data_IF_941858568114
#
_entry.id   IF_941858568114
#
_cell.length_a   1.000
_cell.length_b   1.000
_cell.length_c   1.000
_cell.angle_alpha   90.00
_cell.angle_beta   90.00
_cell.angle_gamma   90.00
#
_symmetry.space_group_name_H-M   'P 1'
#
loop_
_entity.id
_entity.type
_entity.pdbx_description
1 polymer ?
#
# COMPACT_ATOMS: atom_id res chain seq x y z
N UNK A 1 -8.26 -3.94 -1.27
CA UNK A 1 -9.42 -4.63 -0.64
C UNK A 1 -9.88 -5.79 -0.94
N UNK A 2 -10.10 -5.48 -2.67
CA UNK A 2 -10.40 -6.65 -3.24
C UNK A 2 -10.39 -6.74 -4.47
N UNK A 3 -11.01 -7.40 -5.35
CA UNK A 3 -11.05 -7.06 -7.10
C UNK A 3 -12.44 -6.81 -7.70
N UNK A 4 -13.23 -6.87 -6.56
CA UNK A 4 -14.86 -6.14 -6.98
C UNK A 4 -15.01 -5.27 -6.05
N UNK A 5 -15.91 -4.35 -6.69
CA UNK A 5 -16.38 -3.57 -5.75
C UNK A 5 -17.34 -3.34 -4.47
N UNK A 6 -17.83 -4.55 -4.35
CA UNK A 6 -18.68 -5.35 -3.24
C UNK A 6 -18.02 -5.53 -1.94
N UNK A 7 -16.68 -6.15 -1.91
CA UNK A 7 -15.63 -7.03 -1.50
C UNK A 7 -14.61 -5.43 -1.37
N UNK A 8 -14.38 -4.46 -2.27
CA UNK A 8 -13.96 -3.26 -1.60
C UNK A 8 -14.78 -2.24 -0.53
N UNK A 9 -15.64 -2.35 -1.02
CA UNK A 9 -16.59 -1.49 -0.03
C UNK A 9 -16.48 -2.41 1.42
N UNK A 10 -16.89 -3.44 1.49
CA UNK A 10 -17.02 -4.53 2.87
C UNK A 10 -15.77 -4.31 3.81
N UNK A 11 -14.36 -4.38 2.91
CA UNK A 11 -13.21 -4.08 4.05
C UNK A 11 -13.10 -2.66 4.24
N UNK A 12 -13.31 -1.40 3.21
CA UNK A 12 -13.63 -0.20 3.66
C UNK A 12 -14.17 0.56 4.82
N UNK A 13 -15.31 0.38 4.39
CA UNK A 13 -16.21 0.02 5.45
C UNK A 13 -15.61 -0.33 7.05
N UNK A 14 -15.58 -1.50 6.95
CA UNK A 14 -15.04 -1.83 8.46
C UNK A 14 -14.05 -1.20 8.90
N UNK A 15 -12.74 -0.93 7.77
CA UNK A 15 -12.07 0.07 8.22
C UNK A 15 -12.12 1.10 8.61
N UNK A 16 -12.95 1.61 7.43
CA UNK A 16 -13.72 3.53 8.61
C UNK A 16 -13.86 3.44 9.93
N UNK A 17 -14.87 2.32 10.03
CA UNK A 17 -15.54 2.36 11.30
C UNK A 17 -14.49 2.16 12.35
N UNK A 18 -13.72 1.22 11.93
CA UNK A 18 -12.57 0.77 13.28
C UNK A 18 -11.97 2.62 13.55
N UNK A 19 -11.48 3.39 12.57
CA UNK A 19 -11.09 4.23 12.50
C UNK A 19 -11.68 5.61 13.15
N UNK A 20 -12.97 5.41 12.93
CA UNK A 20 -14.22 6.25 13.69
C UNK A 20 -14.12 5.92 15.35
N UNK A 21 -14.41 4.90 15.17
CA UNK A 21 -14.16 3.96 16.63
C UNK A 21 -12.90 4.11 17.69
N UNK A 22 -11.39 4.17 17.23
CA UNK A 22 -10.11 4.97 17.51
C UNK A 22 -10.16 6.48 17.45
N UNK A 23 -11.31 7.23 17.34
CA UNK A 23 -11.53 8.45 17.20
C UNK A 23 -10.45 9.30 16.13
N UNK A 24 -10.24 8.91 15.05
CA UNK A 24 -9.48 9.15 13.86
C UNK A 24 -10.10 9.46 12.70
N UNK A 25 -10.23 10.47 11.96
CA UNK A 25 -10.70 10.53 10.85
C UNK A 25 -10.59 10.02 9.45
N UNK A 26 -11.04 9.04 8.84
CA UNK A 26 -11.04 8.34 8.09
C UNK A 26 -11.01 9.17 6.63
N UNK A 27 -10.17 8.57 5.96
CA UNK A 27 -10.23 9.36 4.73
C UNK A 27 -10.50 7.96 3.44
N UNK A 28 -11.77 8.12 2.59
CA UNK A 28 -11.03 6.97 1.60
C UNK A 28 -10.52 7.82 0.37
N UNK A 29 -9.86 6.74 -0.35
CA UNK A 29 -9.04 7.34 -1.89
C UNK A 29 -8.42 5.98 -2.53
N UNK A 30 -8.04 6.40 -3.84
CA UNK A 30 -8.13 7.66 -4.22
C UNK A 30 -9.34 7.69 -4.78
N UNK A 31 -10.83 8.96 -5.20
CA UNK A 31 -11.77 8.94 -5.88
C UNK A 31 -11.32 9.53 -6.86
N UNK A 32 -12.00 8.88 -8.53
CA UNK A 32 -13.00 7.94 -8.20
C UNK A 32 -12.76 6.78 -7.99
N UNK A 33 -11.79 6.43 -8.48
CA UNK A 33 -10.87 4.88 -7.81
C UNK A 33 -9.60 5.14 -9.02
N UNK A 34 -8.29 4.01 -8.01
CA UNK A 34 -7.25 4.39 -9.03
C UNK A 34 -6.89 2.57 -9.46
N UNK A 35 -7.65 1.66 -9.09
CA UNK A 35 -6.89 0.54 -9.26
C UNK A 35 -6.85 -0.18 -10.95
N UNK A 36 -7.54 0.88 -12.10
CA UNK A 36 -7.22 -0.25 -13.05
C UNK A 36 -6.41 0.95 -14.17
N UNK A 37 -5.33 1.43 -13.44
CA UNK A 37 -4.47 2.36 -14.19
C UNK A 37 -3.29 1.40 -14.64
N UNK A 38 -2.92 1.25 -16.10
CA UNK A 38 -1.68 0.91 -16.54
C UNK A 38 0.16 1.66 -16.19
N UNK A 39 -0.38 2.67 -15.60
CA UNK A 39 0.68 3.38 -15.46
C UNK A 39 0.51 4.26 -13.66
N UNK A 40 2.06 4.39 -13.31
CA UNK A 40 1.84 5.06 -12.02
C UNK A 40 2.00 6.71 -11.91
N UNK A 41 0.86 7.23 -11.14
CA UNK A 41 0.62 8.17 -11.06
C UNK A 41 2.00 9.19 -10.66
N UNK A 42 2.57 8.50 -9.59
CA UNK A 42 3.92 9.45 -9.29
C UNK A 42 4.80 9.50 -10.48
N UNK A 43 4.92 9.70 -11.64
CA UNK A 43 5.66 9.31 -12.62
C UNK A 43 5.23 9.58 -13.94
N UNK A 44 4.08 9.09 -14.38
CA UNK A 44 3.42 10.09 -15.22
C UNK A 44 1.71 10.76 -15.17
N UNK A 45 1.08 11.28 -16.00
CA UNK A 45 -0.24 11.63 -16.18
C UNK A 45 -1.47 10.40 -16.49
N UNK A 46 -1.79 9.47 -15.52
CA UNK A 46 -2.19 8.61 -16.01
C UNK A 46 -3.76 8.61 -16.61
N UNK A 47 -4.29 7.70 -17.55
CA UNK A 47 -5.66 8.12 -18.25
C UNK A 47 -6.25 6.80 -18.26
N UNK A 48 -8.04 6.52 -17.70
CA UNK A 48 -8.84 5.71 -17.75
C UNK A 48 -10.05 5.82 -19.10
N UNK A 49 -10.06 5.02 -20.18
CA UNK A 49 -11.33 5.31 -20.94
C UNK A 49 -12.57 4.52 -20.95
N UNK A 50 -12.48 4.19 -19.48
CA UNK A 50 -13.67 3.44 -19.06
C UNK A 50 -14.96 4.31 -19.47
N UNK A 51 -16.04 3.74 -20.07
CA UNK A 51 -17.92 4.59 -20.02
C UNK A 51 -18.06 5.55 -18.34
N UNK A 52 -18.89 5.75 -18.53
CA UNK A 52 -19.45 6.32 -17.35
C UNK A 52 -20.35 5.17 -16.13
N UNK A 53 -20.95 4.26 -16.77
CA UNK A 53 -21.70 2.89 -16.64
C UNK A 53 -21.20 2.26 -16.00
N UNK A 54 -19.32 1.69 -16.80
CA UNK A 54 -18.55 1.48 -16.18
C UNK A 54 -17.74 1.67 -14.87
N UNK A 55 -17.64 2.71 -14.74
CA UNK A 55 -16.84 3.51 -13.84
C UNK A 55 -18.06 3.70 -12.64
N UNK A 56 -19.44 3.94 -12.94
CA UNK A 56 -20.49 4.09 -11.64
C UNK A 56 -20.71 2.36 -11.22
N UNK A 57 -20.05 1.60 -12.40
CA UNK A 57 -20.31 0.38 -11.39
C UNK A 57 -19.29 -0.39 -10.69
N UNK A 58 -17.88 -0.04 -11.16
CA UNK A 58 -17.01 -0.39 -10.23
C UNK A 58 -16.04 0.51 -9.41
N UNK A 59 -16.19 1.61 -10.41
CA UNK A 59 -14.76 2.14 -9.45
C UNK A 59 -15.63 3.46 -8.19
N UNK A 60 -16.70 3.56 -8.82
CA UNK A 60 -17.50 4.90 -7.89
C UNK A 60 -18.32 4.40 -7.00
N UNK A 61 -18.73 2.94 -7.06
CA UNK A 61 -19.78 2.19 -6.52
C UNK A 61 -18.61 2.14 -4.49
N UNK A 62 -17.83 1.54 -4.82
CA UNK A 62 -17.55 2.01 -3.02
C UNK A 62 -17.69 2.90 -2.62
N UNK A 63 -17.20 4.41 -3.31
CA UNK A 63 -17.24 5.83 -2.76
C UNK A 63 -18.65 6.22 -2.18
N UNK A 64 -19.44 5.93 -3.48
CA UNK A 64 -21.07 6.27 -3.09
C UNK A 64 -21.44 5.48 -1.90
N UNK A 65 -21.27 4.20 -1.62
CA UNK A 65 -22.03 3.64 -0.18
C UNK A 65 -21.15 4.01 0.56
N UNK A 66 -19.84 4.10 0.70
CA UNK A 66 -19.48 5.24 1.98
C UNK A 66 -19.69 6.40 2.18
N UNK A 67 -20.06 7.00 0.96
CA UNK A 67 -20.63 8.91 1.31
C UNK A 67 -22.06 8.34 2.09
N UNK A 68 -22.61 7.31 1.49
CA UNK A 68 -24.06 7.22 2.48
C UNK A 68 -23.65 6.84 3.26
N UNK A 69 -22.94 6.14 4.17
CA UNK A 69 -22.47 5.59 5.44
C UNK A 69 -22.16 6.78 5.74
N UNK A 70 -22.02 8.15 5.33
CA UNK A 70 -21.44 9.28 6.47
C UNK A 70 -19.65 9.17 6.41
N UNK A 71 -18.86 8.89 5.35
CA UNK A 71 -17.62 9.31 5.69
C UNK A 71 -17.08 10.91 5.50
N UNK A 72 -16.39 11.14 6.20
CA UNK A 72 -16.20 12.48 6.62
C UNK A 72 -14.87 12.98 5.84
N UNK A 73 -14.22 12.45 5.09
CA UNK A 73 -13.15 12.61 4.15
C UNK A 73 -12.94 11.85 2.77
N UNK A 74 -12.69 12.52 1.33
CA UNK A 74 -12.34 11.66 0.58
C UNK A 74 -11.07 12.34 -0.30
N UNK A 75 -9.82 11.83 -0.57
CA UNK A 75 -8.64 12.43 -1.06
C UNK A 75 -9.29 11.75 -2.97
N UNK A 76 -8.67 13.00 -3.36
CA UNK A 76 -8.83 13.13 -4.87
C UNK A 76 -7.58 11.98 -5.51
N UNK A 77 -7.31 11.86 -6.56
CA UNK A 77 -6.55 11.19 -7.97
C UNK A 77 -6.19 12.23 -8.95
N UNK A 78 -4.85 11.61 -9.18
CA UNK A 78 -4.29 12.44 -10.17
C UNK A 78 -4.48 11.76 -11.28
N UNK A 79 -5.54 11.76 -12.10
CA UNK A 79 -6.19 10.42 -12.71
C UNK A 79 -7.35 11.20 -14.51
N UNK A 80 -7.03 11.40 -15.13
CA UNK A 80 -7.80 12.00 -16.11
C UNK A 80 -8.66 10.62 -16.71
N UNK A 81 -9.97 10.61 -16.10
CA UNK A 81 -10.93 9.52 -16.59
C UNK A 81 -12.07 10.60 -17.44
N UNK A 82 -11.65 9.82 -18.95
CA UNK A 82 -12.08 10.35 -19.86
C UNK A 82 -13.58 10.75 -19.94
N UNK A 83 -14.32 9.91 -19.83
CA UNK A 83 -15.75 9.73 -19.57
C UNK A 83 -16.10 11.01 -18.47
N UNK A 84 -15.72 11.20 -17.65
CA UNK A 84 -15.85 12.70 -16.37
C UNK A 84 -14.91 14.01 -17.26
N UNK A 85 -14.32 14.01 -17.53
CA UNK A 85 -13.71 15.02 -17.52
C UNK A 85 -11.79 14.69 -18.46
N UNK A 86 -12.12 15.28 -19.90
CA UNK A 86 -10.82 14.91 -20.80
C UNK A 86 -9.65 15.91 -20.44
N UNK A 87 -9.82 16.62 -20.01
CA UNK A 87 -8.79 17.71 -20.31
C UNK A 87 -8.12 18.11 -18.67
N UNK A 88 -8.83 17.56 -17.26
CA UNK A 88 -8.29 17.82 -16.53
C UNK A 88 -8.02 16.26 -15.87
N UNK A 89 -7.38 15.99 -14.45
CA UNK A 89 -7.34 14.86 -13.74
C UNK A 89 -8.31 15.46 -12.26
N UNK A 90 -8.91 14.50 -12.14
CA UNK A 90 -9.73 14.48 -10.76
C UNK A 90 -9.18 15.64 -10.29
N UNK A 91 -8.70 15.63 -9.24
CA UNK A 91 -8.02 16.60 -8.63
C UNK A 91 -8.42 17.73 -8.99
N UNK A 92 -8.36 18.44 -10.13
CA UNK A 92 -8.21 19.62 -10.96
C UNK A 92 -9.49 19.80 -11.57
N UNK A 93 -10.53 18.90 -12.09
CA UNK A 93 -11.34 18.85 -12.62
C UNK A 93 -12.95 19.05 -11.15
N UNK A 94 -13.47 20.54 -11.82
CA UNK A 94 -15.08 20.74 -11.62
C UNK A 94 -15.85 19.89 -11.73
N UNK A 95 -15.76 19.27 -13.06
CA UNK A 95 -16.91 18.25 -13.14
C UNK A 95 -17.24 17.26 -11.95
N UNK A 96 -15.33 16.77 -12.07
CA UNK A 96 -15.63 15.44 -10.73
C UNK A 96 -16.14 15.76 -9.63
N UNK A 97 -14.81 17.23 -8.79
CA UNK A 97 -15.38 17.46 -7.62
C UNK A 97 -16.44 18.34 -7.32
N UNK A 98 -17.21 19.58 -7.90
CA UNK A 98 -18.33 19.35 -7.90
C UNK A 98 -19.20 19.19 -8.35
N UNK A 99 -19.06 18.54 -9.74
CA UNK A 99 -20.40 18.12 -10.19
C UNK A 99 -20.52 16.58 -10.03
N UNK A 100 -19.92 15.95 -10.00
CA UNK A 100 -20.25 14.19 -9.29
C UNK A 100 -19.66 14.16 -7.97
N UNK A 101 -18.85 14.59 -7.11
CA UNK A 101 -18.59 14.26 -6.12
C UNK A 101 -20.01 14.68 -4.75
N UNK A 102 -19.85 16.73 -5.13
CA UNK A 102 -20.79 17.37 -4.29
C UNK A 102 -22.20 16.90 -4.64
N UNK A 103 -22.35 17.09 -6.17
CA UNK A 103 -23.79 17.05 -6.76
C UNK A 103 -23.94 15.70 -7.02
N UNK A 104 -23.41 15.50 -7.95
CA UNK A 104 -24.23 13.61 -7.69
C UNK A 104 -24.61 12.70 -6.78
N UNK A 105 -23.11 12.62 -6.04
CA UNK A 105 -22.96 11.54 -4.70
C UNK A 105 -23.29 11.95 -3.24
N UNK A 106 -23.67 13.83 -3.63
CA UNK A 106 -24.42 14.40 -2.61
C UNK A 106 -23.13 14.54 -1.30
N UNK A 107 -21.83 14.38 -1.25
CA UNK A 107 -20.49 14.64 -0.86
C UNK A 107 -20.53 15.79 0.22
N UNK A 108 -20.74 15.77 1.74
CA UNK A 108 -20.91 17.47 2.18
C UNK A 108 -19.18 17.21 3.31
N UNK A 109 -18.35 16.38 3.22
CA UNK A 109 -17.43 16.45 3.79
C UNK A 109 -15.85 17.00 3.21
N UNK A 110 -14.84 16.67 4.01
CA UNK A 110 -13.36 16.99 3.33
C UNK A 110 -13.25 16.81 2.49
N UNK A 111 -12.58 17.68 0.56
CA UNK A 111 -12.15 16.95 -0.16
C UNK A 111 -10.74 17.47 0.13
N UNK A 112 -10.12 16.40 -0.02
CA UNK A 112 -8.73 16.65 0.16
C UNK A 112 -7.57 15.93 -1.38
N UNK A 113 -6.79 17.04 -1.49
CA UNK A 113 -6.09 16.10 -2.87
C UNK A 113 -5.27 15.44 -2.33
N UNK A 114 -4.20 14.43 -3.34
CA UNK A 114 -3.45 13.38 -3.24
C UNK A 114 -2.11 14.51 -3.06
N UNK A 115 -1.25 14.34 -2.97
CA UNK A 115 0.01 14.75 -3.03
C UNK A 115 0.40 15.46 -4.34
N UNK A 116 0.33 16.97 -4.09
CA UNK A 116 0.50 18.21 -5.70
C UNK A 116 1.83 18.43 -5.89
N UNK A 117 2.39 17.45 -5.13
CA UNK A 117 4.21 17.73 -6.01
C UNK A 117 4.56 16.17 -6.33
N UNK A 118 3.66 15.39 -6.40
CA UNK A 118 3.67 13.72 -7.59
C UNK A 118 4.09 14.34 -8.90
N UNK A 119 4.86 13.50 -10.01
CA UNK A 119 4.88 14.16 -11.49
C UNK A 119 3.69 13.84 -11.85
N UNK A 120 2.03 13.76 -11.68
CA UNK A 120 1.29 13.48 -12.62
C UNK A 120 1.01 15.11 -12.67
N UNK A 121 1.07 15.74 -11.43
CA UNK A 121 0.86 17.54 -11.20
C UNK A 121 2.12 18.43 -11.66
N UNK A 122 2.73 17.76 -11.17
CA UNK A 122 3.78 18.79 -10.84
C UNK A 122 5.08 18.83 -12.62
N UNK A 123 4.81 17.76 -12.96
CA UNK A 123 5.72 18.13 -14.57
C UNK A 123 4.78 18.41 -15.26
N UNK A 124 3.38 18.18 -15.42
CA UNK A 124 2.30 18.58 -16.40
C UNK A 124 1.86 19.73 -16.43
N UNK A 125 1.31 20.21 -15.03
CA UNK A 125 0.88 21.48 -14.63
C UNK A 125 1.60 23.03 -13.46
N UNK A 126 2.88 21.87 -12.57
CA UNK A 126 3.08 22.68 -11.91
C UNK A 126 2.78 22.43 -10.42
N UNK A 127 2.88 22.61 -9.41
CA UNK A 127 2.08 21.98 -8.11
C UNK A 127 1.50 23.65 -7.61
N UNK A 128 2.18 24.81 -7.98
CA UNK A 128 1.04 26.17 -7.33
C UNK A 128 0.03 26.31 -8.31
N UNK A 129 0.00 26.01 -9.46
CA UNK A 129 -1.26 26.09 -10.49
C UNK A 129 -1.86 24.78 -10.69
N UNK A 130 -1.65 23.70 -9.88
CA UNK A 130 -2.56 22.81 -9.62
C UNK A 130 -3.16 22.56 -8.35
N UNK A 131 -2.71 23.23 -7.18
CA UNK A 131 -3.18 23.47 -6.37
C UNK A 131 -4.46 24.56 -6.51
N UNK A 132 -4.22 25.65 -7.22
CA UNK A 132 -4.97 26.90 -7.79
C UNK A 132 -6.24 25.77 -8.30
N UNK A 133 -6.17 25.75 -9.25
CA UNK A 133 -6.94 24.50 -9.83
C UNK A 133 -8.07 23.55 -9.08
N UNK A 134 -7.44 22.57 -8.27
CA UNK A 134 -7.77 21.85 -7.47
C UNK A 134 -9.22 22.79 -5.97
N UNK A 135 -8.37 23.96 -5.47
CA UNK A 135 -8.94 24.70 -4.95
C UNK A 135 -10.53 25.39 -5.66
N UNK A 136 -10.25 25.71 -7.07
CA UNK A 136 -11.36 25.98 -7.31
C UNK A 136 -12.41 25.21 -8.10
N UNK A 137 -11.97 24.50 -8.36
CA UNK A 137 -12.33 23.27 -8.76
C UNK A 137 -13.61 22.56 -7.08
N UNK A 138 -13.42 22.39 -5.95
CA UNK A 138 -14.12 22.40 -4.68
C UNK A 138 -13.21 21.50 -4.16
N UNK A 139 -12.14 21.13 -3.88
CA UNK A 139 -10.92 21.16 -2.90
C UNK A 139 -11.10 21.63 -2.03
N UNK A 140 -11.31 20.95 -0.62
CA UNK A 140 -11.00 21.97 0.69
C UNK A 140 -9.50 22.33 1.29
N UNK A 141 -8.69 21.10 1.31
CA UNK A 141 -7.19 20.66 1.54
C UNK A 141 -6.46 20.20 0.30
N UNK A 142 -5.50 20.84 0.43
CA UNK A 142 -4.55 20.89 -0.43
C UNK A 142 -3.40 20.32 0.34
N UNK A 143 -2.97 18.81 -0.15
CA UNK A 143 -1.79 18.08 0.53
C UNK A 143 -0.22 18.49 -0.06
N UNK A 144 0.72 18.82 0.72
CA UNK A 144 2.40 19.21 0.31
C UNK A 144 3.49 18.89 0.98
N UNK A 145 4.16 17.65 0.70
CA UNK A 145 4.13 16.76 1.72
C UNK A 145 5.78 16.74 2.00
N UNK A 146 6.55 17.52 1.10
CA UNK A 146 8.05 17.11 0.62
C UNK A 146 8.64 18.52 0.84
N UNK A 147 8.67 19.53 0.15
CA UNK A 147 8.89 21.14 0.22
C UNK A 147 8.14 21.96 0.60
N UNK A 148 8.75 22.35 1.61
CA UNK A 148 8.25 23.59 2.59
C UNK A 148 7.86 24.87 1.96
N UNK A 149 8.82 25.30 0.87
CA UNK A 149 8.56 26.23 -0.33
C UNK A 149 7.78 25.94 -1.20
N UNK A 150 7.26 24.69 -1.67
CA UNK A 150 6.34 24.51 -2.73
C UNK A 150 4.77 24.87 -1.89
N UNK A 151 4.72 24.34 -0.52
CA UNK A 151 3.75 24.80 -0.07
C UNK A 151 3.60 26.31 0.42
N UNK A 152 4.38 27.18 0.93
CA UNK A 152 4.42 28.68 0.26
C UNK A 152 4.31 29.19 -0.42
N UNK A 153 4.80 28.68 -1.96
CA UNK A 153 4.17 29.50 -2.83
C UNK A 153 2.92 29.46 -3.15
N UNK A 154 2.09 28.09 -2.84
CA UNK A 154 0.97 27.56 -3.24
C UNK A 154 -0.28 28.34 -2.23
N UNK A 155 0.42 28.50 -0.68
CA UNK A 155 -0.49 29.61 0.06
C UNK A 155 -0.25 31.15 -0.43
N UNK A 156 0.53 31.56 -0.59
CA UNK A 156 0.96 33.09 -1.47
C UNK A 156 0.20 32.95 -2.33
N UNK A 157 -0.07 31.90 -3.46
CA UNK A 157 -1.22 32.03 -4.65
C UNK A 157 -2.49 31.99 -4.44
N UNK A 158 -2.84 31.45 -3.28
CA UNK A 158 -4.07 31.33 -2.75
C UNK A 158 -4.51 32.23 -2.37
N UNK A 159 -3.47 33.44 -1.73
CA UNK A 159 -3.79 34.24 -1.36
C UNK A 159 -4.58 35.38 -2.20
N UNK A 160 -3.63 35.27 -2.97
CA UNK A 160 -3.50 36.69 -4.13
C UNK A 160 -4.82 36.17 -5.04
N UNK A 161 -5.23 34.82 -5.28
CA UNK A 161 -6.30 34.15 -6.54
C UNK A 161 -7.64 33.87 -6.23
N UNK A 162 -7.57 33.32 -4.69
CA UNK A 162 -9.22 33.43 -4.38
C UNK A 162 -9.74 33.58 -3.15
N UNK A 163 -11.14 34.02 -3.99
CA UNK A 163 -12.18 34.68 -3.00
C UNK A 163 -12.25 34.38 -1.82
N UNK A 164 -12.29 35.31 -0.85
CA UNK A 164 -12.18 35.02 0.46
C UNK A 164 -13.23 34.00 1.25
N UNK A 165 -14.36 34.22 0.77
CA UNK A 165 -15.66 33.34 0.66
C UNK A 165 -15.41 31.92 0.57
N UNK A 166 -15.06 31.82 -0.15
CA UNK A 166 -14.30 30.38 -0.39
C UNK A 166 -13.55 29.46 0.44
N UNK A 167 -12.51 30.71 0.80
CA UNK A 167 -11.61 29.70 1.79
C UNK A 167 -12.49 29.98 3.28
N UNK A 168 -12.75 30.80 3.79
CA UNK A 168 -13.73 30.46 4.76
C UNK A 168 -14.69 29.68 4.79
N UNK A 169 -15.27 29.02 3.46
CA UNK A 169 -15.94 27.73 3.49
C UNK A 169 -15.46 26.46 3.50
N UNK A 170 -13.93 26.36 3.48
CA UNK A 170 -13.30 25.52 3.90
C UNK A 170 -12.98 25.30 5.03
N UNK A 171 -11.95 26.65 5.53
CA UNK A 171 -12.09 26.67 6.49
C UNK A 171 -12.64 26.12 7.57
N UNK A 172 -14.29 26.59 7.32
CA UNK A 172 -15.29 26.25 8.46
C UNK A 172 -15.46 24.92 8.73
N UNK A 173 -15.41 24.10 7.18
CA UNK A 173 -15.59 22.51 7.60
C UNK A 173 -14.68 22.19 7.73
N UNK A 174 -13.22 22.24 8.19
CA UNK A 174 -12.02 22.02 8.40
C UNK A 174 -12.43 21.91 10.23
N UNK A 175 -12.53 23.16 10.36
CA UNK A 175 -12.51 23.68 12.09
C UNK A 175 -13.97 22.55 12.49
N UNK A 176 -14.91 22.39 11.65
CA UNK A 176 -15.98 21.84 12.56
C UNK A 176 -15.50 20.67 12.60
N UNK A 177 -14.86 19.37 11.55
CA UNK A 177 -14.26 18.23 11.47
C UNK A 177 -13.41 17.80 12.46
N UNK A 178 -12.61 18.87 13.24
CA UNK A 178 -11.68 19.13 14.25
C UNK A 178 -12.30 18.95 15.50
N UNK A 179 -13.10 19.77 15.35
CA UNK A 179 -13.87 19.81 16.65
C UNK A 179 -15.07 18.36 17.25
N UNK A 180 -15.63 18.32 15.84
CA UNK A 180 -16.59 16.42 15.54
C UNK A 180 -15.56 15.61 16.44
N UNK A 181 -14.35 15.44 16.07
CA UNK A 181 -13.27 14.68 16.71
C UNK A 181 -12.26 14.64 17.38
N UNK A 182 -12.72 16.92 18.26
CA UNK A 182 -11.78 16.52 19.31
C UNK A 182 -9.86 16.96 19.26
N UNK A 183 -10.07 17.06 17.82
CA UNK A 183 -8.55 17.30 17.33
C UNK A 183 -7.96 18.11 18.15
N UNK A 184 -8.48 19.07 18.69
CA UNK A 184 -8.19 20.52 19.25
C UNK A 184 -7.78 20.50 21.51
N UNK A 185 -8.13 19.26 21.60
CA UNK A 185 -7.11 18.37 22.69
C UNK A 185 -6.39 17.96 22.45
N UNK A 186 -4.97 18.34 24.35
CA UNK A 186 -4.19 17.24 24.09
C UNK A 186 -4.64 16.41 24.82
N UNK A 187 -4.15 14.74 24.24
CA UNK A 187 -4.74 13.76 24.57
C UNK A 187 -3.17 12.79 25.22
N UNK A 188 -2.87 12.56 26.37
CA UNK A 188 -2.15 12.19 27.17
C UNK A 188 -2.53 10.56 26.98
N UNK A 189 -1.51 9.52 26.08
CA UNK A 189 -2.18 8.02 25.93
C UNK A 189 -0.70 7.85 26.79
N UNK A 190 -1.58 7.19 27.93
CA UNK A 190 -0.56 6.05 28.73
C UNK A 190 0.16 5.01 28.27
N UNK A 191 1.31 4.66 28.56
CA UNK A 191 2.75 3.59 27.76
C UNK A 191 1.89 2.33 27.84
N UNK A 192 1.51 1.64 28.83
CA UNK A 192 0.75 0.46 29.33
C UNK A 192 -0.44 0.42 27.60
N UNK A 193 -1.22 1.42 27.75
CA UNK A 193 -2.12 1.46 26.61
C UNK A 193 -1.48 1.37 24.99
N UNK A 194 -0.32 2.07 24.83
CA UNK A 194 0.80 1.31 23.82
C UNK A 194 1.27 0.43 23.69
N UNK A 195 1.15 -0.62 25.18
CA UNK A 195 1.85 -1.72 24.69
C UNK A 195 0.43 -2.71 24.76
N UNK A 196 -0.40 -2.42 25.29
CA UNK A 196 -1.73 -3.15 24.92
C UNK A 196 -1.61 -3.75 23.21
N UNK A 197 -2.08 -2.12 22.48
CA UNK A 197 -2.37 -1.82 21.45
C UNK A 197 -1.05 -2.95 20.40
N UNK A 198 0.39 -2.88 21.12
CA UNK A 198 1.37 -3.66 20.00
C UNK A 198 0.76 -5.19 20.30
N UNK A 199 1.15 -5.53 21.39
CA UNK A 199 0.47 -7.05 21.80
C UNK A 199 -0.92 -7.37 20.78
N UNK A 200 -1.61 -6.92 20.79
CA UNK A 200 -2.72 -6.87 19.92
C UNK A 200 -2.50 -6.99 18.82
N UNK A 201 -1.83 -5.94 17.71
CA UNK A 201 -1.32 -5.78 16.52
C UNK A 201 0.07 -7.23 16.14
N UNK A 202 0.34 -7.69 17.15
CA UNK A 202 1.16 -9.08 16.74
C UNK A 202 0.73 -9.39 16.84
N UNK A 203 -0.34 -10.32 17.47
CA UNK A 203 -1.11 -11.24 17.44
C UNK A 203 -1.58 -11.27 16.09
N UNK A 204 -2.79 -10.24 15.73
CA UNK A 204 -2.94 -9.85 14.28
C UNK A 204 -1.84 -10.52 13.29
N UNK A 205 -1.05 -9.90 13.29
CA UNK A 205 0.06 -10.35 12.63
C UNK A 205 0.45 -11.85 12.26
N UNK A 206 0.19 -12.27 13.10
CA UNK A 206 0.52 -13.65 13.44
C UNK A 206 -0.72 -14.51 12.54
N UNK A 207 -1.70 -14.00 12.90
CA UNK A 207 -3.10 -14.46 11.94
C UNK A 207 -3.10 -14.25 11.00
N UNK A 208 -2.46 -13.80 10.19
CA UNK A 208 -2.49 -13.08 9.31
C UNK A 208 -1.13 -14.13 8.49
N UNK A 209 -0.55 -14.62 8.70
CA UNK A 209 0.82 -15.74 8.50
C UNK A 209 -0.46 -16.74 7.67
N UNK A 210 -0.42 -16.35 5.97
CA UNK A 210 -1.76 -17.24 5.25
C UNK A 210 -0.63 -18.40 4.83
N UNK A 211 -0.68 -19.68 5.27
CA UNK A 211 -0.01 -20.74 4.68
C UNK A 211 -1.13 -21.61 3.67
N UNK A 212 -0.63 -21.40 2.50
CA UNK A 212 -1.52 -21.76 1.04
C UNK A 212 -0.81 -23.56 0.80
N UNK A 213 0.20 -23.80 1.28
CA UNK A 213 0.48 -25.29 0.78
C UNK A 213 1.65 -25.46 1.96
N UNK A 214 1.32 -26.75 2.46
CA UNK A 214 2.73 -27.34 2.94
C UNK A 214 2.64 -29.25 2.22
N UNK A 215 3.87 -28.68 1.99
CA UNK A 215 4.60 -29.99 1.26
C UNK A 215 4.19 -31.42 2.13
N UNK A 216 3.94 -32.59 0.99
CA UNK A 216 3.65 -33.81 1.87
C UNK A 216 4.96 -34.39 2.93
N UNK A 217 4.43 -34.48 3.98
CA UNK A 217 5.89 -34.47 4.58
C UNK A 217 6.66 -33.85 5.14
N UNK A 218 6.59 -32.60 4.91
CA UNK A 218 7.40 -31.61 4.87
C UNK A 218 6.90 -30.58 6.03
N UNK A 219 7.81 -30.11 6.88
CA UNK A 219 8.14 -29.20 8.31
C UNK A 219 8.02 -27.51 7.68
N UNK A 220 7.72 -26.74 8.14
CA UNK A 220 7.69 -25.05 8.25
C UNK A 220 8.98 -24.49 9.35
N UNK A 221 9.09 -25.82 10.27
CA UNK A 221 9.73 -25.51 11.54
C UNK A 221 11.59 -25.21 10.84
N UNK A 222 12.40 -24.23 11.51
CA UNK A 222 13.22 -24.38 10.98
C UNK A 222 14.62 -25.17 12.02
N UNK A 223 16.08 -25.70 11.42
CA UNK A 223 16.90 -25.99 12.03
C UNK A 223 18.33 -25.98 11.60
N UNK A 224 19.10 -26.68 12.12
CA UNK A 224 20.61 -26.40 12.01
C UNK A 224 20.83 -26.73 10.45
N UNK A 225 20.16 -26.89 9.24
CA UNK A 225 20.58 -27.25 8.06
C UNK A 225 19.73 -25.96 7.25
N UNK A 226 18.91 -25.47 7.86
CA UNK A 226 18.18 -24.07 7.29
C UNK A 226 19.25 -23.08 6.87
N UNK A 227 18.74 -22.68 5.30
CA UNK A 227 19.18 -21.21 5.08
C UNK A 227 18.05 -20.47 4.18
N UNK A 228 18.27 -19.07 4.98
CA UNK A 228 17.38 -17.87 4.61
C UNK A 228 18.04 -17.00 3.37
N UNK A 229 16.96 -16.70 2.53
CA UNK A 229 17.79 -16.04 1.59
C UNK A 229 16.40 -15.43 0.98
N UNK A 230 16.82 -13.76 0.49
CA UNK A 230 15.48 -13.03 0.32
C UNK A 230 15.98 -11.52 -0.21
N UNK A 231 14.87 -11.33 -0.96
CA UNK A 231 14.81 -10.18 -2.11
C UNK A 231 14.69 -8.87 -1.36
N UNK A 232 15.79 -7.89 -1.35
CA UNK A 232 15.21 -6.55 -0.60
C UNK A 232 13.74 -5.77 -1.56
N UNK A 233 13.10 -4.89 -0.80
CA UNK A 233 12.30 -3.91 -0.95
C UNK A 233 12.48 -3.02 -2.04
N UNK A 234 11.73 -3.37 -3.56
CA UNK A 234 12.61 -2.36 -4.45
C UNK A 234 11.75 -0.82 -3.95
N UNK A 235 10.67 -0.98 -3.36
CA UNK A 235 10.48 0.59 -2.79
C UNK A 235 8.63 0.40 -1.13
N UNK A 236 9.02 0.84 -0.41
CA UNK A 236 7.78 0.70 0.46
C UNK A 236 6.97 1.58 0.22
N UNK A 237 7.35 3.17 -0.52
CA UNK A 237 6.58 3.77 -0.68
C UNK A 237 7.11 4.49 -2.32
N UNK A 238 5.55 4.93 -3.09
CA UNK A 238 6.52 5.65 -4.19
C UNK A 238 7.00 7.11 -4.28
N UNK A 239 6.32 7.40 -2.81
CA UNK A 239 6.86 9.11 -1.98
C UNK A 239 8.36 8.94 -1.92
N UNK A 240 8.82 8.01 -0.72
CA UNK A 240 9.92 7.75 -0.54
C UNK A 240 11.02 7.60 -1.11
N UNK A 241 11.58 8.56 -2.21
CA UNK A 241 12.72 7.84 -3.03
C UNK A 241 14.17 7.02 -1.96
N UNK A 242 13.84 6.57 -1.04
CA UNK A 242 15.03 5.95 -0.61
C UNK A 242 13.90 4.56 -0.25
N UNK A 243 14.89 3.38 -0.60
CA UNK A 243 14.47 2.02 -0.23
C UNK A 243 14.89 2.12 1.55
N UNK A 244 13.78 1.17 2.32
CA UNK A 244 13.79 0.56 3.25
C UNK A 244 15.41 -0.22 3.52
N UNK A 245 16.25 0.35 4.32
CA UNK A 245 17.58 0.02 4.73
C UNK A 245 17.18 -1.63 5.78
N UNK A 246 16.23 -2.14 5.56
CA UNK A 246 15.19 -3.33 5.88
C UNK A 246 15.78 -4.54 5.08
N UNK A 247 16.32 -5.46 5.18
CA UNK A 247 16.78 -6.44 4.67
C UNK A 247 16.21 -7.78 5.22
N UNK A 248 14.95 -8.91 4.32
CA UNK A 248 14.30 -9.83 4.99
C UNK A 248 15.47 -11.03 5.65
N UNK A 249 16.40 -11.45 4.66
CA UNK A 249 17.63 -12.29 5.03
C UNK A 249 18.25 -12.00 6.53
N UNK A 250 18.72 -10.94 6.32
CA UNK A 250 19.71 -10.48 6.82
C UNK A 250 19.11 -10.35 8.14
N UNK A 251 17.12 -10.03 8.46
CA UNK A 251 16.86 -9.88 9.46
C UNK A 251 16.36 -10.97 10.24
N UNK A 252 16.06 -11.85 9.24
CA UNK A 252 15.29 -13.05 9.60
C UNK A 252 16.79 -13.93 9.90
N UNK A 253 17.57 -13.86 9.10
CA UNK A 253 18.86 -15.06 9.49
C UNK A 253 19.44 -14.21 10.89
N UNK A 254 19.50 -12.95 11.42
CA UNK A 254 20.22 -12.49 12.52
C UNK A 254 19.38 -13.01 14.00
N UNK A 255 17.48 -12.70 13.61
CA UNK A 255 16.68 -12.99 14.61
C UNK A 255 16.43 -14.99 14.78
N UNK A 256 16.81 -15.68 13.92
CA UNK A 256 16.48 -17.16 14.00
C UNK A 256 18.41 -17.74 14.65
N UNK A 257 19.33 -16.72 14.19
CA UNK A 257 20.45 -17.54 14.46
C UNK A 257 21.23 -18.33 13.28
N UNK A 258 20.54 -18.54 11.91
CA UNK A 258 20.66 -18.86 11.34
C UNK A 258 21.62 -18.54 10.14
N UNK A 259 22.46 -18.67 9.00
CA UNK A 259 23.22 -18.16 7.64
C UNK A 259 21.67 -17.52 6.48
N UNK A 260 22.33 -17.22 6.12
CA UNK A 260 21.45 -16.47 5.05
C UNK A 260 22.23 -15.72 3.87
N UNK A 261 21.51 -15.55 3.15
CA UNK A 261 22.06 -14.96 1.28
C UNK A 261 20.83 -14.17 1.01
N UNK A 262 21.60 -12.47 0.56
CA UNK A 262 20.77 -11.34 -0.06
C UNK A 262 20.83 -11.71 -1.26
N UNK A 263 19.84 -11.72 -1.97
CA UNK A 263 19.51 -12.14 -3.30
C UNK A 263 18.94 -11.16 -3.99
N UNK A 264 19.81 -10.33 -4.84
CA UNK A 264 19.24 -9.16 -5.74
C UNK A 264 17.51 -9.02 -5.91
N UNK A 265 17.14 -8.03 -6.26
CA UNK A 265 15.92 -7.90 -6.96
C UNK A 265 16.21 -8.32 -8.24
N UNK A 266 16.73 -8.24 -9.22
CA UNK A 266 17.20 -8.68 -10.57
C UNK A 266 18.24 -9.30 -10.27
N UNK A 267 18.32 -10.56 -10.23
CA UNK A 267 19.72 -10.98 -9.89
C UNK A 267 20.22 -11.14 -11.52
N UNK A 268 21.43 -11.61 -11.71
CA UNK A 268 22.46 -11.76 -13.18
C UNK A 268 22.16 -13.08 -13.03
N UNK A 269 22.48 -14.08 -14.33
CA UNK A 269 22.84 -15.48 -14.18
C UNK A 269 24.21 -15.60 -13.60
N UNK A 270 25.06 -15.10 -13.62
CA UNK A 270 26.44 -15.58 -12.59
C UNK A 270 25.93 -15.36 -11.23
N UNK A 271 25.43 -14.35 -10.62
CA UNK A 271 24.97 -14.25 -9.51
C UNK A 271 23.58 -15.54 -8.90
N UNK A 272 22.97 -15.83 -9.69
CA UNK A 272 21.73 -17.44 -9.65
C UNK A 272 22.61 -18.30 -9.62
N UNK A 273 23.54 -18.85 -10.41
CA UNK A 273 24.97 -19.57 -10.26
C UNK A 273 25.44 -19.99 -9.09
N UNK A 274 26.14 -18.55 -8.62
CA UNK A 274 26.91 -18.67 -7.59
C UNK A 274 25.95 -18.54 -6.43
N UNK A 275 24.66 -17.99 -5.88
CA UNK A 275 24.11 -19.06 -4.73
C UNK A 275 23.14 -19.88 -4.57
N UNK A 276 22.80 -20.40 -6.28
CA UNK A 276 22.78 -22.24 -6.08
C UNK A 276 24.07 -23.15 -5.41
N UNK A 277 25.12 -22.55 -5.88
CA UNK A 277 26.19 -23.42 -5.57
C UNK A 277 26.64 -23.72 -4.05
N UNK A 278 26.13 -22.37 -2.94
CA UNK A 278 25.74 -22.44 -2.19
C UNK A 278 25.38 -22.89 -0.86
N UNK A 279 24.15 -23.73 -1.75
CA UNK A 279 23.25 -24.36 -0.69
C UNK A 279 23.33 -26.14 -1.23
N UNK A 280 24.26 -26.38 -1.55
CA UNK A 280 24.75 -27.64 -1.39
C UNK A 280 24.73 -28.55 0.19
N UNK A 281 24.67 -27.68 1.18
CA UNK A 281 24.57 -28.30 2.40
C UNK A 281 23.77 -27.85 3.27
N UNK A 282 22.50 -27.72 2.31
CA UNK A 282 21.57 -26.92 3.31
C UNK A 282 20.16 -27.99 2.69
N UNK A 283 19.27 -28.97 3.77
CA UNK A 283 18.44 -29.17 3.46
C UNK A 283 17.09 -28.55 3.27
N UNK A 284 17.35 -27.35 3.82
CA UNK A 284 15.85 -26.73 4.37
C UNK A 284 16.25 -25.06 3.58
N UNK A 285 15.51 -24.39 2.93
CA UNK A 285 15.70 -23.32 2.10
C UNK A 285 14.65 -22.26 2.28
N UNK A 286 14.52 -21.19 2.99
CA UNK A 286 13.62 -20.38 3.13
C UNK A 286 13.91 -18.79 2.49
N UNK A 287 13.10 -18.81 1.11
CA UNK A 287 13.20 -17.76 0.22
C UNK A 287 12.02 -16.92 0.55
N UNK A 288 12.59 -15.44 0.92
CA UNK A 288 11.66 -14.51 0.98
C UNK A 288 11.66 -13.40 -0.73
N UNK A 289 10.42 -14.14 -1.51
CA UNK A 289 10.76 -12.79 -2.51
C UNK A 289 9.57 -12.13 -2.52
N UNK A 290 10.11 -10.78 -3.59
CA UNK A 290 8.83 -9.66 -3.03
C UNK A 290 9.03 -9.10 -4.87
N UNK A 291 7.71 -9.34 -4.95
CA UNK A 291 6.62 -9.03 -5.98
C UNK A 291 7.54 -10.27 -7.51
N UNK A 292 8.26 -10.86 -7.11
CA UNK A 292 8.73 -11.85 -8.12
C UNK A 292 8.61 -12.17 -9.82
N UNK A 293 6.37 -11.96 -9.27
CA UNK A 293 5.89 -12.02 -10.82
C UNK A 293 6.07 -11.12 -11.37
N UNK A 294 6.56 -9.80 -11.11
CA UNK A 294 6.62 -8.63 -12.09
C UNK A 294 8.24 -8.45 -12.37
N UNK A 295 9.22 -9.78 -12.22
CA UNK A 295 10.85 -9.11 -11.87
C UNK A 295 11.54 -10.27 -12.93
N UNK A 296 11.09 -10.87 -14.01
CA UNK A 296 11.75 -12.59 -14.76
C UNK A 296 12.81 -12.67 -14.41
N UNK A 297 13.53 -11.97 -13.93
CA UNK A 297 14.98 -12.77 -13.44
C UNK A 297 14.95 -13.62 -12.00
N UNK A 298 13.95 -12.22 -11.00
CA UNK A 298 13.86 -12.99 -9.62
C UNK A 298 12.85 -14.25 -9.91
N UNK A 299 11.94 -14.21 -10.99
CA UNK A 299 10.64 -15.45 -10.88
C UNK A 299 11.19 -16.77 -11.68
N UNK A 300 12.75 -16.85 -12.25
CA UNK A 300 13.27 -17.44 -13.24
C UNK A 300 14.30 -17.83 -12.21
N UNK A 301 14.90 -17.39 -11.13
CA UNK A 301 15.45 -17.75 -9.89
C UNK A 301 15.11 -18.93 -9.12
N UNK A 302 14.00 -18.31 -8.49
CA UNK A 302 12.75 -18.90 -7.56
C UNK A 302 12.38 -20.08 -8.53
N UNK A 303 12.24 -20.29 -9.37
CA UNK A 303 11.73 -21.65 -10.04
C UNK A 303 13.60 -22.70 -10.01
N UNK A 304 14.40 -21.75 -10.57
CA UNK A 304 15.61 -22.77 -10.50
C UNK A 304 15.62 -22.81 -9.10
N UNK A 305 15.43 -22.10 -7.85
CA UNK A 305 15.90 -22.56 -6.72
C UNK A 305 14.86 -23.37 -6.06
N UNK A 306 13.72 -23.76 -6.71
CA UNK A 306 13.17 -25.03 -6.38
C UNK A 306 13.48 -26.31 -7.11
N UNK A 307 13.81 -26.58 -8.28
CA UNK A 307 14.37 -27.88 -9.08
C UNK A 307 15.73 -27.97 -8.13
N UNK A 308 16.42 -26.71 -7.91
CA UNK A 308 17.91 -27.44 -7.34
C UNK A 308 17.12 -27.86 -5.86
N UNK A 309 16.54 -27.61 -5.04
CA UNK A 309 16.42 -27.73 -3.84
C UNK A 309 15.51 -28.88 -3.45
N UNK A 310 14.07 -28.95 -4.03
CA UNK A 310 13.58 -30.26 -4.28
C UNK A 310 14.01 -31.21 -4.74
N UNK A 311 14.91 -31.41 -5.98
CA UNK A 311 15.30 -32.32 -6.65
C UNK A 311 15.93 -33.08 -5.71
N UNK A 312 16.70 -33.12 -5.15
CA UNK A 312 17.59 -33.12 -3.44
C UNK A 312 16.99 -33.76 -2.17
N UNK A 313 15.51 -34.01 -2.17
CA UNK A 313 14.85 -33.89 -1.21
C UNK A 313 14.57 -32.91 -0.30
N UNK A 314 15.41 -31.67 -0.25
CA UNK A 314 15.35 -30.97 0.11
C UNK A 314 13.98 -30.05 0.74
N UNK A 315 14.01 -29.35 1.47
CA UNK A 315 12.42 -28.41 1.29
C UNK A 315 12.83 -27.31 0.92
N UNK A 316 11.94 -26.63 -0.11
CA UNK A 316 12.17 -24.91 -0.59
C UNK A 316 10.66 -24.43 0.50
N UNK A 317 10.53 -22.96 1.04
CA UNK A 317 9.59 -22.07 1.30
C UNK A 317 9.56 -21.61 1.18
N UNK A 318 8.52 -20.76 0.20
CA UNK A 318 8.55 -19.89 -0.59
C UNK A 318 7.80 -18.64 0.40
N UNK A 319 8.25 -17.42 0.67
CA UNK A 319 7.54 -16.50 1.53
C UNK A 319 7.53 -15.34 0.53
N UNK A 320 5.96 -15.10 0.17
CA UNK A 320 5.75 -13.78 -0.40
C UNK A 320 5.68 -13.13 0.27
N UNK A 321 6.22 -11.44 0.74
CA UNK A 321 7.05 -10.75 1.52
C UNK A 321 5.83 -9.56 1.26
N UNK A 322 4.79 -9.79 0.09
CA UNK A 322 4.00 -8.31 -0.30
C UNK A 322 3.14 -8.93 -0.80
N UNK A 323 3.45 -9.45 -2.28
CA UNK A 323 1.76 -9.69 -3.07
C UNK A 323 1.85 -11.32 -3.52
N UNK A 324 0.75 -12.07 -2.87
CA UNK A 324 0.55 -13.44 -2.44
C UNK A 324 1.13 -14.39 -3.99
N UNK A 325 1.35 -13.48 -5.30
CA UNK A 325 1.22 -14.28 -6.59
C UNK A 325 2.18 -14.52 -6.95
N UNK A 326 3.63 -14.20 -6.23
CA UNK A 326 4.87 -15.01 -6.13
C UNK A 326 4.71 -16.48 -5.89
N UNK A 327 3.27 -17.22 -5.28
CA UNK A 327 3.36 -18.28 -4.68
C UNK A 327 3.24 -19.27 -5.89
N UNK A 328 2.74 -18.73 -6.79
CA UNK A 328 2.27 -19.42 -8.14
C UNK A 328 3.46 -20.05 -9.08
N UNK A 329 4.89 -19.26 -8.74
CA UNK A 329 6.12 -19.49 -9.68
C UNK A 329 6.86 -20.68 -8.94
N UNK A 330 6.67 -21.63 -7.79
CA UNK A 330 6.50 -22.66 -7.26
C UNK A 330 5.33 -23.94 -7.21
N UNK A 331 5.72 -24.87 -7.45
CA UNK A 331 4.77 -26.27 -7.55
C UNK A 331 4.14 -27.18 -5.98
N UNK A 332 3.42 -27.41 -5.87
CA UNK A 332 3.05 -28.51 -4.61
C UNK A 332 4.27 -28.89 -3.87
N UNK A 333 5.21 -29.15 -4.19
CA UNK A 333 6.57 -29.76 -4.08
C UNK A 333 7.03 -28.61 -2.57
N UNK A 334 6.98 -27.32 -2.84
CA UNK A 334 7.51 -26.59 -1.79
C UNK A 334 6.15 -26.13 -1.07
N UNK A 335 6.45 -25.53 0.13
CA UNK A 335 5.77 -24.57 1.18
C UNK A 335 5.48 -23.35 0.55
N UNK A 336 4.12 -22.99 0.61
CA UNK A 336 3.92 -21.88 -0.07
C UNK A 336 3.16 -20.71 1.33
N UNK A 337 3.76 -19.32 1.75
CA UNK A 337 3.35 -18.45 2.59
C UNK A 337 3.27 -17.12 2.20
N UNK A 338 2.08 -16.74 2.58
CA UNK A 338 2.38 -15.30 2.27
C UNK A 338 2.26 -14.58 3.82
N UNK A 339 2.67 -13.57 3.21
CA UNK A 339 3.15 -12.62 4.90
C UNK A 339 2.37 -11.41 4.39
N UNK A 340 1.70 -10.44 3.36
CA UNK A 340 1.26 -9.49 3.10
C UNK A 340 1.58 -8.03 3.16
N UNK A 341 2.83 -8.28 4.34
CA UNK A 341 3.65 -7.09 4.70
C UNK A 341 5.17 -7.38 4.80
N UNK A 342 6.24 -6.17 4.36
CA UNK A 342 7.24 -6.32 4.50
C UNK A 342 7.71 -5.19 5.78
N UNK A 343 7.64 -5.66 6.92
CA UNK A 343 8.08 -4.49 8.00
C UNK A 343 8.56 -5.80 8.93
N UNK A 344 9.32 -4.82 9.75
CA UNK A 344 10.27 -5.70 11.27
C UNK A 344 9.16 -6.75 11.88
N UNK A 345 7.88 -5.79 12.14
CA UNK A 345 7.17 -6.47 12.79
C UNK A 345 6.49 -8.02 12.42
N UNK A 346 6.20 -7.94 11.31
CA UNK A 346 5.68 -9.02 10.26
C UNK A 346 7.11 -10.14 10.27
N UNK A 347 7.94 -9.53 9.96
CA UNK A 347 9.28 -10.84 10.38
C UNK A 347 9.94 -11.27 11.46
N UNK A 348 9.44 -10.05 12.30
CA UNK A 348 9.23 -11.09 14.05
C UNK A 348 8.31 -11.89 14.20
N UNK A 349 7.11 -12.07 13.80
CA UNK A 349 5.65 -12.75 13.49
C UNK A 349 6.34 -14.21 12.75
N UNK A 350 6.87 -13.47 11.84
CA UNK A 350 6.79 -14.82 10.42
C UNK A 350 7.92 -15.71 11.87
N UNK A 351 9.37 -15.02 11.81
CA UNK A 351 10.21 -15.72 12.92
C UNK A 351 9.71 -16.77 14.40
N UNK A 352 8.62 -16.12 14.99
CA UNK A 352 8.07 -16.85 15.92
C UNK A 352 7.36 -18.18 15.33
N UNK A 353 6.33 -17.80 14.25
CA UNK A 353 5.97 -19.05 13.79
C UNK A 353 6.72 -20.07 13.32
N UNK A 354 8.17 -19.73 12.51
CA UNK A 354 8.72 -20.78 11.93
C UNK A 354 9.62 -21.50 13.21
N UNK A 355 10.01 -20.94 14.65
CA UNK A 355 10.10 -21.79 15.89
C UNK A 355 9.35 -22.31 16.59
N UNK A 356 7.95 -22.49 15.98
CA UNK A 356 6.97 -23.78 16.15
C UNK A 356 5.47 -22.86 16.84
N UNK A 357 5.41 -21.79 16.87
CA UNK A 357 4.46 -21.14 17.15
C UNK A 357 2.95 -21.61 16.06
N UNK A 358 2.39 -21.84 17.29
CA UNK A 358 0.62 -22.42 16.43
C UNK A 358 -0.24 -21.46 16.54
N UNK A 359 -0.77 -21.08 15.02
CA UNK A 359 -2.01 -20.68 14.46
C UNK A 359 -3.05 -21.22 15.30
N UNK A 360 -3.41 -20.94 16.95
CA UNK A 360 -4.95 -20.88 17.24
C UNK A 360 -5.66 -20.39 16.76
#
# INVERSE_FOLDING_TARGET
YGEDAATVYAFAKKMASGLKDGGVIPCIKHFPGHGDTDSDSHLVLPSISKSLEELEREEILPFARLIEDGIDCVMTSHIIFKALDKDYPCTMSKAVLTGLLRGKLGFRGIIATDCLEMGAIKENYGSVEGGLKALMAGADLLTVSHDYTVARDILDAVIENVDVDRLKASAKKIIQLKEKYGICSEVDIEEEEISRFRTVFNELRFKCIDVRNKAEGKSLTVNDETIILGCPSYRVTLVSGKPLELDFAEYLGKKLNLPFIKVPLEPTKEECEEILSKLDKYLYVIMGSYNAHLFAAQADFVKALEEKVCGRNGVLTLAALRNPYDLELVSDRSNKVALYEYSMDMFDAFASFLKGGENE
#
